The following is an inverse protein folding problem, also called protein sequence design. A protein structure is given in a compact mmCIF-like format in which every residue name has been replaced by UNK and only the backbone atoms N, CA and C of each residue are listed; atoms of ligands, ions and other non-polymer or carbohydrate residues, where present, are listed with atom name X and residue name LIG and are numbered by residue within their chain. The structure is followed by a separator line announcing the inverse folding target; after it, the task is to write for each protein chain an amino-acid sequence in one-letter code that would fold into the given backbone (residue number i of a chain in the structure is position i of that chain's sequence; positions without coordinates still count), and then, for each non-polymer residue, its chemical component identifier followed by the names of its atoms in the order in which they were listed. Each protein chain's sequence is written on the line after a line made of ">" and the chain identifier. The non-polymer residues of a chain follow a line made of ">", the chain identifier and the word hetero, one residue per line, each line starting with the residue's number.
data_IF_193718494103
#
_entry.id   IF_193718494103
#
_cell.length_a   1.000
_cell.length_b   1.000
_cell.length_c   1.000
_cell.angle_alpha   90.00
_cell.angle_beta   90.00
_cell.angle_gamma   90.00
#
_symmetry.space_group_name_H-M   'P 1'
#
loop_
_entity.id
_entity.type
_entity.pdbx_description
1 polymer ?
#
# COMPACT_ATOMS: atom_id res chain seq x y z
N UNK A 1 -17.07 37.84 31.18
CA UNK A 1 -17.12 37.92 29.65
C UNK A 1 -19.04 37.78 28.89
N UNK A 2 -19.05 38.61 27.61
CA UNK A 2 -20.47 37.72 27.31
C UNK A 2 -20.61 36.50 26.44
N UNK A 3 -21.79 35.86 26.32
CA UNK A 3 -21.89 35.19 24.90
C UNK A 3 -21.18 35.88 23.69
N UNK A 4 -21.96 36.52 23.45
CA UNK A 4 -21.24 37.33 22.21
C UNK A 4 -19.43 37.48 21.92
N UNK A 5 -19.03 37.54 23.14
CA UNK A 5 -17.46 37.86 23.44
C UNK A 5 -16.62 36.13 23.47
N UNK A 6 -17.58 35.30 23.79
CA UNK A 6 -17.36 33.68 23.26
C UNK A 6 -17.26 33.01 22.21
N UNK A 7 -18.45 33.67 21.48
CA UNK A 7 -18.76 33.47 19.86
C UNK A 7 -17.85 34.09 19.21
N UNK A 8 -17.39 34.77 19.40
CA UNK A 8 -16.73 35.54 18.24
C UNK A 8 -15.17 35.28 18.45
N UNK A 9 -14.60 34.68 19.84
CA UNK A 9 -13.34 33.73 20.33
C UNK A 9 -13.47 32.45 19.52
N UNK A 10 -14.91 31.88 19.59
CA UNK A 10 -15.11 30.54 18.99
C UNK A 10 -15.21 31.00 17.14
N UNK A 11 -15.58 31.70 16.46
CA UNK A 11 -15.32 32.04 15.51
C UNK A 11 -14.07 32.24 14.91
N UNK A 12 -13.50 33.60 15.52
CA UNK A 12 -11.58 33.62 15.65
C UNK A 12 -10.92 32.31 15.84
N UNK A 13 -10.85 31.73 16.32
CA UNK A 13 -10.24 30.27 16.41
C UNK A 13 -10.39 29.39 15.26
N UNK A 14 -11.50 29.12 15.23
CA UNK A 14 -12.10 28.36 13.81
C UNK A 14 -11.56 29.10 12.87
N UNK A 15 -11.35 30.57 12.33
CA UNK A 15 -11.16 30.52 11.55
C UNK A 15 -9.46 30.82 11.27
N UNK A 16 -8.89 31.19 12.65
CA UNK A 16 -6.88 30.63 12.40
C UNK A 16 -6.78 29.66 12.36
N UNK A 17 -7.61 28.56 12.82
CA UNK A 17 -7.08 27.05 12.27
C UNK A 17 -7.51 26.70 11.12
N UNK A 18 -8.55 27.36 10.55
CA UNK A 18 -8.40 26.83 8.73
C UNK A 18 -7.31 28.14 8.12
N UNK A 19 -7.01 29.26 8.74
CA UNK A 19 -5.68 30.04 8.38
C UNK A 19 -4.75 29.17 8.43
N UNK A 20 -4.38 28.23 9.61
CA UNK A 20 -2.66 27.70 10.11
C UNK A 20 -3.12 26.40 9.84
N UNK A 21 -3.94 26.00 9.11
CA UNK A 21 -4.06 24.42 8.33
C UNK A 21 -3.75 25.00 6.91
N UNK A 22 -4.11 26.12 6.33
CA UNK A 22 -3.75 26.42 5.11
C UNK A 22 -2.21 26.08 4.55
N UNK A 23 -1.86 25.42 5.50
CA UNK A 23 -0.14 24.30 4.88
C UNK A 23 -1.18 23.54 4.22
N UNK A 24 -1.02 23.96 3.07
CA UNK A 24 -1.21 23.76 1.33
C UNK A 24 -1.55 21.55 1.59
N UNK A 25 -2.81 21.55 2.12
CA UNK A 25 -3.63 20.35 2.36
C UNK A 25 -3.52 19.85 0.77
N UNK A 26 -3.28 18.22 0.80
CA UNK A 26 -2.88 17.83 -0.55
C UNK A 26 -4.24 17.50 -1.20
N UNK A 27 -4.34 18.00 -2.37
CA UNK A 27 -5.13 17.77 -3.55
C UNK A 27 -5.54 16.48 -4.18
N UNK A 28 -4.84 15.54 -3.77
CA UNK A 28 -4.57 14.54 -4.03
C UNK A 28 -3.98 13.19 -2.92
N UNK A 29 -4.91 12.14 -2.44
CA UNK A 29 -4.76 11.32 -1.36
C UNK A 29 -4.91 9.60 -2.15
N UNK A 30 -3.56 8.95 -2.45
CA UNK A 30 -3.15 8.19 -3.19
C UNK A 30 -2.75 7.14 -2.36
N UNK A 31 -3.19 5.83 -2.45
CA UNK A 31 -3.16 4.79 -2.19
C UNK A 31 -2.84 3.52 -2.55
N UNK A 32 -1.70 2.88 -1.63
CA UNK A 32 -1.27 1.39 -2.21
C UNK A 32 -2.78 0.58 -2.02
N UNK A 33 -3.01 -0.26 -2.42
CA UNK A 33 -4.46 -1.15 -2.30
C UNK A 33 -3.84 -2.46 -1.27
N UNK A 34 -2.90 -3.22 -1.24
CA UNK A 34 -2.89 -4.85 -0.65
C UNK A 34 -1.99 -3.96 0.63
N UNK A 35 -2.16 -4.41 1.61
CA UNK A 35 -1.94 -3.71 3.02
C UNK A 35 -1.83 -2.59 3.72
N UNK A 36 -2.80 -1.70 3.25
CA UNK A 36 -3.49 -0.76 2.94
C UNK A 36 -4.83 -0.18 3.13
N UNK A 37 -5.52 -0.24 2.31
CA UNK A 37 -6.99 -1.16 1.72
C UNK A 37 -7.62 -1.84 2.42
N UNK A 38 -6.61 -3.36 2.03
CA UNK A 38 -7.06 -4.72 2.47
C UNK A 38 -6.21 -4.82 2.82
N UNK A 39 -6.30 -6.09 3.36
CA UNK A 39 -5.33 -7.29 4.14
C UNK A 39 -3.87 -7.57 3.44
N UNK A 40 -2.97 -7.22 3.90
CA UNK A 40 -1.44 -7.15 3.17
C UNK A 40 -1.19 -8.81 2.76
N UNK A 41 -0.67 -9.31 1.61
CA UNK A 41 -0.07 -10.34 0.90
C UNK A 41 0.97 -10.93 2.06
N UNK A 42 1.46 -9.91 2.54
CA UNK A 42 2.62 -10.26 3.12
C UNK A 42 2.27 -10.93 4.61
N UNK A 43 1.48 -10.50 5.21
CA UNK A 43 1.09 -11.63 6.22
C UNK A 43 0.78 -13.07 6.10
N UNK A 44 0.29 -13.19 5.34
CA UNK A 44 -0.14 -14.48 4.63
C UNK A 44 1.12 -15.24 3.95
N UNK A 45 2.39 -14.69 3.66
CA UNK A 45 3.93 -14.90 3.46
C UNK A 45 4.49 -15.16 4.60
N UNK A 46 4.43 -15.19 5.81
CA UNK A 46 4.62 -14.83 7.15
C UNK A 46 4.00 -16.11 7.89
N UNK A 47 2.80 -15.96 7.60
CA UNK A 47 1.48 -17.19 8.17
C UNK A 47 2.37 -18.49 7.52
N UNK A 48 2.45 -18.30 6.39
CA UNK A 48 2.49 -19.58 5.63
C UNK A 48 4.12 -20.40 5.75
N UNK A 49 5.05 -19.53 5.97
CA UNK A 49 6.33 -19.73 6.33
C UNK A 49 6.76 -20.32 7.90
N UNK A 50 5.87 -19.70 8.88
CA UNK A 50 5.96 -20.28 10.13
C UNK A 50 5.09 -21.26 10.26
N UNK A 51 4.13 -21.94 9.42
CA UNK A 51 3.25 -23.18 9.79
C UNK A 51 4.25 -24.20 8.98
N UNK A 52 5.22 -24.17 8.13
CA UNK A 52 5.57 -24.65 7.19
C UNK A 52 7.32 -25.00 7.86
N UNK A 53 7.29 -24.66 8.85
CA UNK A 53 8.79 -24.12 9.87
C UNK A 53 10.42 -24.05 8.77
N UNK A 54 9.33 -22.67 8.13
CA UNK A 54 10.37 -22.21 7.73
C UNK A 54 10.79 -20.57 8.33
N UNK A 55 12.33 -19.91 8.12
CA UNK A 55 12.53 -18.97 9.11
C UNK A 55 11.91 -17.72 8.28
N UNK A 56 11.28 -17.00 8.86
CA UNK A 56 10.26 -16.18 8.60
C UNK A 56 11.39 -15.04 7.81
N UNK A 57 10.67 -14.50 6.26
CA UNK A 57 11.22 -13.95 5.27
C UNK A 57 12.02 -14.42 4.10
N UNK A 58 11.89 -16.13 3.90
CA UNK A 58 12.53 -16.38 2.98
C UNK A 58 12.09 -15.89 1.48
N UNK A 59 11.09 -16.09 1.90
CA UNK A 59 9.65 -15.88 0.16
C UNK A 59 9.72 -14.37 0.15
N UNK A 60 10.00 -13.12 0.77
CA UNK A 60 10.14 -11.69 0.94
C UNK A 60 11.85 -11.33 0.42
N UNK A 61 12.61 -12.43 1.36
CA UNK A 61 14.28 -12.03 0.38
C UNK A 61 13.70 -12.33 -0.89
N UNK A 62 13.74 -13.87 -1.20
CA UNK A 62 14.04 -14.23 -2.43
C UNK A 62 13.39 -13.92 -3.74
N UNK A 63 11.92 -12.70 -3.32
CA UNK A 63 11.49 -11.88 -4.18
C UNK A 63 12.92 -10.57 -4.49
N UNK A 64 12.66 -9.93 -3.74
CA UNK A 64 14.23 -9.19 -3.41
C UNK A 64 15.02 -9.23 -4.64
N UNK A 65 15.68 -10.78 -4.24
CA UNK A 65 16.76 -10.80 -4.76
C UNK A 65 16.66 -11.16 -6.09
N UNK A 66 15.40 -11.39 -7.07
CA UNK A 66 15.31 -11.71 -8.38
C UNK A 66 14.84 -10.39 -8.68
N UNK A 67 14.14 -9.55 -8.24
CA UNK A 67 14.22 -8.07 -8.64
C UNK A 67 15.36 -7.30 -9.90
N UNK A 68 15.11 -7.09 -10.54
CA UNK A 68 13.90 -6.59 -11.02
C UNK A 68 13.13 -7.61 -11.91
N UNK A 69 13.77 -8.77 -12.34
CA UNK A 69 13.34 -9.39 -13.65
C UNK A 69 12.65 -11.22 -12.73
N UNK A 70 12.69 -11.11 -11.65
CA UNK A 70 11.93 -12.30 -11.20
C UNK A 70 10.41 -12.64 -11.61
N UNK A 71 9.53 -13.85 -11.77
CA UNK A 71 8.41 -14.03 -12.30
C UNK A 71 7.59 -13.08 -11.79
N UNK A 72 7.53 -12.82 -10.33
CA UNK A 72 6.68 -12.06 -9.63
C UNK A 72 6.62 -10.61 -10.67
N UNK A 73 7.82 -9.76 -10.95
CA UNK A 73 7.94 -8.64 -10.99
C UNK A 73 7.42 -8.52 -12.55
N UNK A 74 7.47 -9.52 -12.87
CA UNK A 74 7.34 -9.52 -14.72
C UNK A 74 5.90 -9.56 -15.15
N UNK A 75 5.31 -10.18 -13.91
CA UNK A 75 3.68 -10.43 -13.47
C UNK A 75 3.56 -9.08 -13.15
N UNK A 76 3.85 -8.16 -12.21
CA UNK A 76 3.37 -7.44 -11.83
C UNK A 76 2.98 -6.34 -12.72
N UNK A 77 4.49 -6.57 -13.67
CA UNK A 77 4.31 -5.54 -14.91
C UNK A 77 3.25 -5.69 -16.13
N UNK A 78 3.25 -6.79 -16.31
CA UNK A 78 1.96 -7.80 -16.95
C UNK A 78 2.78 -7.61 -18.06
N UNK A 79 4.00 -8.22 -18.11
CA UNK A 79 5.34 -8.79 -19.22
C UNK A 79 4.77 -10.04 -19.47
N UNK A 80 4.03 -10.95 -18.35
CA UNK A 80 3.79 -12.45 -18.44
C UNK A 80 2.52 -12.17 -17.70
N UNK A 81 1.86 -13.46 -18.68
CA UNK A 81 0.72 -14.05 -17.70
C UNK A 81 0.30 -14.83 -16.85
N UNK A 82 -0.07 -15.04 -16.11
CA UNK A 82 -1.03 -15.66 -14.66
C UNK A 82 -1.50 -17.04 -14.93
N UNK A 83 -0.51 -17.55 -15.54
CA UNK A 83 -0.58 -18.98 -15.65
C UNK A 83 0.58 -20.13 -15.53
N UNK A 84 0.38 -21.56 -16.12
CA UNK A 84 1.56 -22.25 -15.64
C UNK A 84 2.66 -22.29 -15.72
N UNK A 85 3.07 -20.80 -16.40
CA UNK A 85 4.23 -20.83 -16.69
C UNK A 85 5.72 -19.51 -15.73
N UNK A 86 4.12 -18.76 -15.51
CA UNK A 86 4.51 -18.33 -14.12
C UNK A 86 4.34 -18.59 -13.13
N UNK A 87 3.99 -20.07 -12.52
CA UNK A 87 3.85 -20.63 -11.00
C UNK A 87 5.02 -21.68 -11.45
N UNK A 88 5.62 -21.83 -12.80
CA UNK A 88 6.73 -22.94 -12.66
C UNK A 88 7.78 -21.78 -12.88
N UNK A 89 8.09 -20.29 -13.01
CA UNK A 89 8.86 -19.40 -13.34
C UNK A 89 9.01 -18.74 -11.33
N UNK A 90 7.97 -18.58 -10.66
CA UNK A 90 8.13 -17.91 -9.36
C UNK A 90 8.53 -19.48 -8.05
N UNK A 91 7.72 -20.63 -9.10
CA UNK A 91 8.63 -21.61 -7.84
C UNK A 91 9.71 -22.07 -8.05
N UNK A 92 10.59 -21.86 -9.33
CA UNK A 92 11.67 -21.93 -9.41
C UNK A 92 12.90 -20.55 -8.87
N UNK A 93 11.96 -19.54 -8.49
CA UNK A 93 12.60 -18.10 -8.17
C UNK A 93 13.06 -18.62 -6.59
N UNK A 94 11.79 -19.55 -6.05
CA UNK A 94 11.89 -19.76 -4.78
C UNK A 94 12.65 -20.50 -4.52
N UNK A 95 13.53 -21.51 -5.17
CA UNK A 95 14.26 -22.59 -5.01
C UNK A 95 15.76 -22.74 -5.47
N UNK A 96 16.49 -21.29 -5.28
CA UNK A 96 17.77 -21.46 -5.13
C UNK A 96 18.67 -21.59 -4.25
N UNK A 97 19.47 -22.87 -4.22
CA UNK A 97 20.49 -23.27 -2.78
C UNK A 97 21.28 -21.96 -2.08
N UNK A 98 21.74 -21.09 -3.37
CA UNK A 98 22.83 -20.91 -3.05
C UNK A 98 22.63 -18.94 -2.35
N UNK A 99 21.03 -18.54 -3.11
CA UNK A 99 19.94 -17.88 -2.11
C UNK A 99 19.62 -18.21 -0.60
N UNK A 100 19.40 -19.16 -0.55
CA UNK A 100 18.88 -20.31 0.98
C UNK A 100 20.36 -20.08 2.13
N UNK A 101 21.34 -20.40 1.65
CA UNK A 101 22.30 -20.34 2.17
C UNK A 101 22.56 -18.82 2.95
N UNK A 102 22.44 -18.11 1.74
CA UNK A 102 22.73 -16.48 2.34
C UNK A 102 21.85 -16.13 3.14
N UNK A 103 20.60 -16.37 3.08
CA UNK A 103 19.08 -15.76 3.75
C UNK A 103 19.68 -16.67 4.78
N UNK A 104 19.30 -17.82 5.07
CA UNK A 104 19.84 -18.76 6.36
C UNK A 104 20.73 -18.09 7.20
N UNK A 105 21.96 -17.72 6.46
CA UNK A 105 23.01 -17.34 7.16
C UNK A 105 22.96 -16.01 8.29
N UNK A 106 22.40 -15.09 7.31
CA UNK A 106 22.13 -14.04 7.50
C UNK A 106 21.17 -13.81 8.51
N UNK A 107 19.93 -14.81 8.51
CA UNK A 107 18.70 -14.35 9.80
C UNK A 107 19.75 -15.20 11.08
N UNK A 108 19.61 -16.36 10.87
CA UNK A 108 20.67 -16.60 12.29
C UNK A 108 22.14 -16.00 12.51
N UNK A 109 22.90 -15.15 11.90
CA UNK A 109 23.76 -14.41 12.78
C UNK A 109 23.07 -12.94 13.16
N UNK A 110 21.76 -13.04 12.41
CA UNK A 110 20.67 -11.34 13.26
C UNK A 110 20.25 -11.75 14.71
N UNK A 111 20.38 -13.19 14.81
CA UNK A 111 19.67 -13.69 16.38
C UNK A 111 21.15 -13.93 17.16
N UNK A 112 22.47 -13.74 16.87
CA UNK A 112 23.31 -14.36 17.26
C UNK A 112 23.57 -15.81 17.54
N UNK A 113 23.38 -16.32 16.38
CA UNK A 113 23.72 -17.71 16.03
C UNK A 113 24.69 -18.30 15.19
N UNK A 114 25.65 -19.23 15.73
CA UNK A 114 26.71 -19.56 14.88
C UNK A 114 25.89 -20.62 13.78
N UNK A 115 26.14 -20.29 12.88
CA UNK A 115 25.60 -21.43 11.45
C UNK A 115 26.58 -22.60 11.44
N UNK A 116 26.86 -24.02 11.83
CA UNK A 116 27.32 -24.88 11.75
C UNK A 116 27.31 -26.20 10.36
N UNK A 117 25.75 -25.71 10.16
CA UNK A 117 25.20 -26.33 8.98
C UNK A 117 24.02 -25.28 8.16
N UNK A 118 23.81 -26.00 6.63
CA UNK A 118 23.05 -25.08 6.20
C UNK A 118 21.30 -26.58 5.90
N UNK A 119 20.50 -26.00 6.91
CA UNK A 119 19.21 -27.02 7.06
C UNK A 119 19.10 -27.55 5.33
N UNK A 120 18.29 -28.04 4.66
CA UNK A 120 17.17 -28.67 3.29
C UNK A 120 16.99 -27.17 2.95
N UNK A 121 16.68 -27.13 1.63
CA UNK A 121 15.91 -26.00 0.96
C UNK A 121 14.65 -26.47 1.24
N UNK A 122 14.14 -25.16 1.75
CA UNK A 122 12.04 -25.11 1.94
C UNK A 122 11.64 -25.30 0.75
N UNK A 123 10.28 -26.60 1.23
CA UNK A 123 9.72 -26.73 -0.26
C UNK A 123 8.54 -25.64 -0.07
N UNK A 124 8.70 -24.77 -1.15
CA UNK A 124 7.73 -23.93 -1.28
C UNK A 124 6.46 -24.21 -2.05
N UNK A 125 5.30 -24.35 -2.01
CA UNK A 125 4.00 -24.46 -3.07
C UNK A 125 3.71 -22.76 -3.21
N UNK A 126 4.36 -22.11 -4.48
CA UNK A 126 4.28 -21.22 -4.83
C UNK A 126 3.13 -20.88 -5.52
N UNK A 127 2.18 -21.68 -5.87
CA UNK A 127 1.07 -21.52 -6.81
C UNK A 127 -0.05 -21.94 -5.40
N UNK A 128 0.14 -22.21 -4.59
CA UNK A 128 -1.04 -22.30 -3.48
C UNK A 128 -0.53 -21.02 -2.54
N UNK A 129 0.54 -20.51 -2.44
CA UNK A 129 1.08 -19.39 -1.41
C UNK A 129 0.42 -18.24 -2.73
N UNK A 130 1.00 -18.26 -3.52
CA UNK A 130 -0.02 -17.02 -4.48
C UNK A 130 -1.30 -16.82 -4.48
N UNK A 131 -2.09 -17.75 -4.92
CA UNK A 131 -3.55 -18.23 -4.61
C UNK A 131 -4.67 -17.62 -3.15
N UNK A 132 -3.41 -17.78 -2.01
CA UNK A 132 -3.97 -17.59 -0.21
C UNK A 132 -3.58 -16.24 0.11
N UNK A 133 -2.62 -15.63 -0.92
CA UNK A 133 -2.34 -13.97 -1.08
C UNK A 133 -3.27 -12.93 -1.90
N UNK A 134 -3.98 -13.57 -2.93
CA UNK A 134 -4.29 -13.50 -3.63
C UNK A 134 -6.18 -13.13 -2.69
N UNK A 135 -6.43 -14.11 -1.99
CA UNK A 135 -7.66 -14.70 -1.67
C UNK A 135 -7.95 -13.26 -0.25
N UNK A 136 -6.75 -13.87 0.55
CA UNK A 136 -6.60 -12.76 1.66
C UNK A 136 -6.87 -10.94 1.38
N UNK A 137 -5.87 -11.18 0.37
CA UNK A 137 -5.76 -9.50 -0.35
C UNK A 137 -7.21 -8.99 -0.66
N UNK A 138 -8.38 -9.24 -0.20
CA UNK A 138 -10.07 -8.96 -0.54
C UNK A 138 -10.59 -8.28 0.57
N UNK A 139 -10.45 -8.65 1.85
CA UNK A 139 -10.92 -8.48 3.01
C UNK A 139 -10.26 -7.18 3.03
N UNK A 140 -11.28 -6.05 3.46
CA UNK A 140 -11.15 -4.36 3.96
C UNK A 140 -10.09 -4.70 5.06
N UNK A 141 -9.28 -3.80 4.75
CA UNK A 141 -8.64 -2.92 6.48
C UNK A 141 -9.92 -2.38 7.29
N UNK A 142 -9.97 -2.49 8.69
CA UNK A 142 -10.89 -2.54 9.50
C UNK A 142 -10.91 -0.66 9.71
N UNK A 143 -9.89 0.27 9.68
CA UNK A 143 -9.43 1.33 9.62
C UNK A 143 -9.29 2.41 8.44
N UNK A 144 -8.46 1.91 7.23
CA UNK A 144 -8.79 2.56 6.50
C UNK A 144 -9.96 2.41 5.62
N UNK A 145 -11.16 1.32 5.83
CA UNK A 145 -11.64 1.16 4.67
C UNK A 145 -12.86 2.36 5.19
N UNK A 146 -13.20 2.54 6.54
CA UNK A 146 -13.82 3.60 6.97
C UNK A 146 -13.54 5.05 6.84
N UNK A 147 -12.29 5.40 6.65
CA UNK A 147 -11.76 6.57 6.54
C UNK A 147 -11.75 6.53 5.10
N UNK A 148 -11.61 5.45 4.06
CA UNK A 148 -11.74 5.68 2.67
C UNK A 148 -12.88 5.88 2.18
N UNK A 149 -14.14 5.98 2.98
CA UNK A 149 -15.59 6.08 3.12
C UNK A 149 -15.67 7.76 2.98
N UNK A 150 -15.07 7.68 4.41
CA UNK A 150 -15.56 9.16 4.81
C UNK A 150 -14.79 10.31 3.43
N UNK A 151 -13.47 9.86 3.82
CA UNK A 151 -12.75 10.89 2.59
C UNK A 151 -13.18 10.96 0.92
N UNK A 152 -14.29 10.21 0.77
CA UNK A 152 -15.08 9.56 -0.82
C UNK A 152 -16.12 10.73 -0.52
N UNK A 153 -16.95 10.69 0.79
CA UNK A 153 -18.00 11.16 0.72
C UNK A 153 -17.91 12.73 1.00
N UNK A 154 -16.47 13.36 1.68
CA UNK A 154 -16.34 14.53 1.71
C UNK A 154 -16.00 15.40 0.22
N UNK A 155 -16.03 14.59 -1.16
CA UNK A 155 -15.95 15.03 -2.23
C UNK A 155 -14.91 16.24 -2.45
N UNK A 156 -14.17 16.12 -1.60
CA UNK A 156 -12.75 17.45 -1.54
C UNK A 156 -11.59 17.08 -2.14
N UNK A 157 -11.04 15.59 -2.41
CA UNK A 157 -10.10 15.16 -2.62
C UNK A 157 -10.29 14.28 -3.90
N UNK A 158 -9.52 14.16 -4.69
CA UNK A 158 -9.36 13.44 -5.51
C UNK A 158 -8.65 11.80 -4.87
N UNK A 159 -9.13 11.13 -5.02
CA UNK A 159 -9.33 9.34 -4.25
C UNK A 159 -8.83 8.85 -5.46
N UNK A 160 -6.95 8.35 -5.12
CA UNK A 160 -6.39 7.60 -6.64
C UNK A 160 -5.64 6.51 -5.61
N UNK A 161 -6.08 5.37 -6.20
CA UNK A 161 -4.88 3.59 -6.29
C UNK A 161 -3.70 4.49 -7.10
N UNK A 162 -2.26 3.52 -6.40
CA UNK A 162 -1.30 2.75 -7.06
C UNK A 162 -0.91 1.82 -6.76
N UNK A 163 -0.90 1.16 -7.30
CA UNK A 163 -0.55 -0.38 -6.89
C UNK A 163 -0.36 -1.67 -7.55
N UNK A 164 1.18 -2.49 -7.25
CA UNK A 164 1.36 -3.00 -8.04
C UNK A 164 0.90 -4.88 -8.19
N UNK A 165 0.16 -4.68 -9.24
CA UNK A 165 -0.73 -5.51 -9.92
C UNK A 165 -1.22 -6.66 -10.65
N UNK A 166 -2.22 -7.77 -10.90
CA UNK A 166 -1.78 -8.20 -11.92
C UNK A 166 -2.85 -8.35 -12.60
N UNK A 167 -2.86 -9.14 -13.78
CA UNK A 167 -3.90 -9.81 -14.87
C UNK A 167 -4.32 -10.84 -14.44
N UNK A 168 -5.12 -11.11 -13.39
CA UNK A 168 -5.94 -12.52 -13.41
C UNK A 168 -6.23 -13.69 -14.55
N UNK A 169 -6.25 -14.62 -15.25
CA UNK A 169 -6.74 -15.32 -16.06
C UNK A 169 -8.39 -15.02 -16.43
N UNK A 170 -8.70 -15.34 -17.55
CA UNK A 170 -9.80 -14.87 -18.15
C UNK A 170 -10.57 -15.60 -17.54
N UNK A 171 -11.70 -15.28 -16.91
CA UNK A 171 -12.51 -15.54 -16.75
C UNK A 171 -12.85 -15.87 -14.75
N UNK A 172 -11.51 -15.74 -14.51
CA UNK A 172 -11.43 -15.72 -12.95
C UNK A 172 -12.32 -15.18 -12.32
N UNK A 173 -12.80 -15.34 -11.20
CA UNK A 173 -13.80 -14.44 -9.64
C UNK A 173 -13.20 -12.83 -9.31
N UNK A 174 -11.73 -12.95 -9.38
CA UNK A 174 -11.01 -12.35 -9.36
C UNK A 174 -10.79 -10.83 -10.07
N UNK A 175 -11.27 -11.10 -11.40
CA UNK A 175 -11.39 -9.97 -12.41
C UNK A 175 -12.41 -9.31 -11.63
N UNK A 176 -13.56 -9.89 -11.21
CA UNK A 176 -15.05 -8.96 -10.99
C UNK A 176 -14.57 -7.75 -10.50
N UNK A 177 -15.25 -6.64 -10.21
CA UNK A 177 -14.80 -5.28 -9.83
C UNK A 177 -15.56 -5.58 -8.11
N UNK A 178 -14.58 -5.17 -7.13
CA UNK A 178 -14.58 -5.51 -5.98
C UNK A 178 -15.39 -4.06 -5.24
N UNK A 179 -15.99 -3.93 -4.01
CA UNK A 179 -16.41 -2.80 -3.66
C UNK A 179 -15.07 -1.90 -3.13
N UNK A 180 -13.69 -1.87 -2.68
CA UNK A 180 -13.16 -0.85 -2.47
C UNK A 180 -12.55 -0.68 -3.92
N UNK A 181 -12.46 -1.10 -5.10
CA UNK A 181 -12.02 -0.49 -6.50
C UNK A 181 -12.84 0.32 -6.33
N UNK A 182 -14.05 0.22 -6.61
CA UNK A 182 -15.25 1.66 -6.91
C UNK A 182 -15.56 2.64 -6.23
N UNK A 183 -14.71 2.99 -5.25
CA UNK A 183 -14.46 4.19 -4.43
C UNK A 183 -13.61 5.34 -5.43
N UNK A 184 -12.54 4.87 -5.48
CA UNK A 184 -11.13 5.52 -6.91
C UNK A 184 -11.87 6.03 -7.38
N UNK A 185 -11.40 7.49 -7.64
CA UNK A 185 -12.24 8.35 -8.79
C UNK A 185 -10.68 8.05 -10.15
N UNK A 186 -9.62 7.09 -9.68
CA UNK A 186 -8.66 6.69 -10.89
C UNK A 186 -7.68 5.98 -10.05
N UNK A 187 -7.26 4.59 -10.28
CA UNK A 187 -6.68 3.14 -10.03
C UNK A 187 -5.89 2.93 -11.63
N UNK A 188 -4.64 3.14 -10.73
CA UNK A 188 -3.54 2.69 -11.55
C UNK A 188 -3.21 1.55 -10.71
N UNK A 189 -3.36 0.71 -11.89
CA UNK A 189 -2.31 -1.04 -11.96
C UNK A 189 -1.57 -1.05 -13.07
N UNK A 190 -0.26 -1.41 -12.11
CA UNK A 190 1.05 -1.99 -12.52
C UNK A 190 0.94 -2.53 -13.58
N UNK A 191 0.30 -3.72 -13.69
CA UNK A 191 0.29 -4.94 -15.31
C UNK A 191 -0.48 -4.25 -16.26
N UNK A 192 -1.41 -3.24 -16.15
CA UNK A 192 -1.74 -2.52 -17.00
C UNK A 192 -1.24 -1.42 -17.52
N UNK A 193 -0.57 -1.05 -17.53
CA UNK A 193 0.91 -0.11 -17.47
C UNK A 193 1.72 -0.25 -17.94
N UNK A 194 2.25 -1.29 -17.70
CA UNK A 194 3.72 -1.78 -18.02
C UNK A 194 4.54 -1.29 -16.79
N UNK A 195 4.59 -0.35 -15.82
CA UNK A 195 5.34 0.01 -14.77
C UNK A 195 5.17 -0.65 -13.26
N UNK A 196 6.06 -0.18 -12.53
CA UNK A 196 6.00 -1.03 -10.94
C UNK A 196 7.09 -0.34 -9.88
N UNK A 197 6.09 -0.09 -8.89
CA UNK A 197 6.63 0.35 -7.39
C UNK A 197 7.96 -0.32 -8.06
N UNK A 198 9.37 0.49 -7.33
CA UNK A 198 9.84 1.56 -6.55
C UNK A 198 10.07 2.79 -7.86
N UNK A 199 9.80 2.07 -8.78
CA UNK A 199 10.45 2.45 -10.50
C UNK A 199 9.87 4.16 -10.19
N UNK A 200 10.71 5.11 -10.36
CA UNK A 200 10.11 6.55 -10.51
C UNK A 200 9.01 6.90 -11.95
N UNK A 201 9.24 6.40 -12.70
CA UNK A 201 8.37 6.40 -13.86
C UNK A 201 6.93 5.96 -13.81
N UNK A 202 7.00 5.18 -12.59
CA UNK A 202 5.04 4.59 -11.97
C UNK A 202 4.81 5.98 -11.39
N UNK A 203 5.57 6.54 -10.35
CA UNK A 203 4.79 7.65 -9.86
C UNK A 203 5.27 8.68 -10.72
N UNK A 204 5.85 9.40 -11.50
CA UNK A 204 5.49 10.27 -12.86
C UNK A 204 4.62 10.22 -13.88
N UNK A 205 4.06 9.16 -13.94
CA UNK A 205 2.87 8.35 -14.33
C UNK A 205 1.43 8.91 -14.02
N UNK A 206 1.69 8.69 -12.26
CA UNK A 206 0.77 8.24 -11.58
C UNK A 206 0.04 10.35 -11.72
N UNK A 207 1.44 10.84 -11.05
CA UNK A 207 1.20 12.47 -10.69
C UNK A 207 0.66 12.96 -12.61
N UNK A 208 0.90 12.40 -13.50
CA UNK A 208 0.35 13.26 -14.46
C UNK A 208 -1.02 12.83 -15.13
N UNK A 209 -1.69 11.57 -14.65
CA UNK A 209 -2.60 10.99 -14.28
C UNK A 209 -3.87 11.78 -13.64
N UNK A 210 -2.93 12.52 -12.50
CA UNK A 210 -4.22 12.89 -11.17
C UNK A 210 -4.04 14.35 -12.10
N UNK A 211 -2.92 14.64 -12.13
CA UNK A 211 -3.43 15.90 -13.15
C UNK A 211 -4.21 16.14 -14.32
N UNK A 212 -4.39 15.50 -14.72
CA UNK A 212 -5.43 14.93 -16.03
C UNK A 212 -6.87 15.65 -15.75
N UNK A 213 -7.40 14.08 -14.69
CA UNK A 213 -8.22 14.81 -14.24
C UNK A 213 -8.65 15.43 -13.45
N UNK A 214 -8.07 15.95 -12.46
CA UNK A 214 -8.16 17.44 -11.74
C UNK A 214 -8.46 18.76 -12.61
N UNK A 215 -8.22 18.58 -13.86
CA UNK A 215 -8.09 19.38 -14.61
C UNK A 215 -9.22 19.31 -15.42
N UNK A 216 -9.18 18.52 -16.03
CA UNK A 216 -11.26 18.03 -16.63
C UNK A 216 -11.83 18.67 -15.94
N UNK A 217 -12.16 18.10 -14.50
CA UNK A 217 -12.95 18.00 -13.32
C UNK A 217 -13.65 19.31 -12.73
N UNK A 218 -12.25 20.23 -12.98
CA UNK A 218 -12.19 21.56 -11.76
C UNK A 218 -13.09 23.13 -12.48
N UNK A 219 -13.83 22.16 -13.68
CA UNK A 219 -15.54 23.38 -13.26
C UNK A 219 -16.33 23.40 -12.44
N UNK A 220 -16.60 21.81 -12.34
CA UNK A 220 -17.55 21.10 -11.62
C UNK A 220 -17.52 20.88 -9.98
N UNK A 221 -15.98 20.09 -9.76
CA UNK A 221 -15.03 20.01 -8.43
C UNK A 221 -14.27 20.64 -8.31
N UNK A 222 -13.49 20.44 -7.08
CA UNK A 222 -12.23 21.30 -6.93
C UNK A 222 -11.81 22.34 -6.53
N UNK A 223 -12.67 22.83 -6.82
CA UNK A 223 -12.56 24.61 -6.56
C UNK A 223 -11.47 24.62 -5.42
N UNK A 224 -12.30 24.24 -3.97
CA UNK A 224 -11.84 24.56 -2.75
C UNK A 224 -10.08 24.03 -2.76
N UNK A 225 -9.88 23.34 -3.23
CA UNK A 225 -8.26 22.64 -3.46
C UNK A 225 -7.67 23.49 -4.95
N UNK A 226 -8.19 24.37 -5.45
CA UNK A 226 -7.48 25.20 -6.57
C UNK A 226 -7.44 23.53 -7.69
N UNK A 227 -8.06 22.51 -8.28
CA UNK A 227 -7.74 21.67 -8.93
C UNK A 227 -7.67 22.14 -10.55
N UNK A 228 -8.23 23.66 -10.98
CA UNK A 228 -8.14 24.38 -12.20
C UNK A 228 -6.72 24.97 -12.52
N UNK A 229 -5.80 24.66 -10.99
CA UNK A 229 -4.05 25.09 -11.66
C UNK A 229 -3.34 23.94 -11.53
N UNK A 230 -3.90 22.74 -12.05
CA UNK A 230 -3.35 21.40 -11.90
C UNK A 230 -2.86 21.01 -10.46
N UNK A 231 -2.36 19.80 -10.75
CA UNK A 231 -1.93 19.20 -9.44
C UNK A 231 -0.17 19.01 -9.87
N UNK A 232 0.66 19.27 -8.26
CA UNK A 232 1.92 19.05 -8.60
C UNK A 232 2.17 18.07 -7.82
N UNK A 233 3.47 17.73 -7.46
CA UNK A 233 3.86 16.34 -6.37
C UNK A 233 3.88 16.70 -5.57
N UNK A 234 3.86 17.92 -4.77
CA UNK A 234 3.65 18.37 -3.65
C UNK A 234 1.88 18.02 -2.93
N UNK A 235 1.31 18.16 -4.04
CA UNK A 235 -0.17 18.08 -4.01
C UNK A 235 -1.14 16.72 -3.68
N UNK A 236 0.24 15.40 -3.54
CA UNK A 236 0.12 14.42 -3.36
C UNK A 236 0.71 13.81 -2.24
N UNK A 237 -0.26 12.89 -0.74
CA UNK A 237 -0.13 12.56 0.07
C UNK A 237 -0.14 10.82 -0.41
N UNK A 238 0.89 9.98 -0.36
CA UNK A 238 0.89 8.63 -0.47
C UNK A 238 0.64 7.74 -0.08
N UNK A 239 0.18 6.58 0.44
CA UNK A 239 0.29 5.54 1.82
C UNK A 239 0.54 4.15 0.82
N UNK A 240 1.06 3.90 1.98
CA UNK A 240 2.13 2.61 0.91
C UNK A 240 2.40 1.98 2.38
N UNK A 241 2.44 0.25 2.72
CA UNK A 241 3.20 -0.49 3.40
C UNK A 241 4.29 -0.75 3.56
N UNK A 242 4.96 -0.54 2.09
CA UNK A 242 6.71 -1.12 1.58
C UNK A 242 7.33 0.43 1.58
N UNK A 243 8.06 0.37 2.58
CA UNK A 243 9.08 1.66 2.91
C UNK A 243 9.79 1.99 1.66
N UNK A 244 10.69 0.83 0.75
CA UNK A 244 10.90 1.47 -0.93
C UNK A 244 10.26 2.60 -1.84
N UNK A 245 8.61 2.01 -1.88
CA UNK A 245 8.24 2.47 -2.67
C UNK A 245 8.25 3.92 -1.56
N UNK A 246 7.85 4.58 -0.53
CA UNK A 246 7.79 5.68 -0.34
C UNK A 246 8.73 6.33 -0.28
N UNK A 247 10.14 5.19 -0.40
CA UNK A 247 11.41 6.40 -0.68
C UNK A 247 11.66 6.79 -2.11
N UNK A 248 10.60 6.28 -2.98
CA UNK A 248 11.10 6.74 -4.01
C UNK A 248 9.80 7.65 -4.55
N UNK A 249 8.32 7.33 -3.81
CA UNK A 249 7.49 8.45 -4.06
C UNK A 249 8.12 10.06 -3.81
N UNK A 250 8.91 9.61 -2.51
CA UNK A 250 9.48 10.97 -1.76
C UNK A 250 10.02 11.65 -2.63
N UNK A 251 11.28 10.73 -3.71
CA UNK A 251 11.89 11.33 -4.42
C UNK A 251 11.66 12.15 -5.65
N UNK A 252 10.53 11.77 -6.17
CA UNK A 252 9.54 12.29 -6.92
C UNK A 252 9.04 13.99 -6.44
N UNK A 253 8.97 14.18 -4.77
CA UNK A 253 8.35 14.89 -4.37
C UNK A 253 6.82 14.95 -3.95
N UNK A 254 6.78 13.48 -3.50
CA UNK A 254 5.32 13.19 -3.09
C UNK A 254 5.16 13.50 -1.62
N UNK A 255 4.32 13.81 -0.37
CA UNK A 255 4.20 13.57 0.69
C UNK A 255 3.86 12.33 0.83
N UNK A 256 4.28 11.45 2.26
CA UNK A 256 4.42 10.23 2.15
C UNK A 256 4.13 9.85 3.76
N UNK A 257 2.92 8.88 3.87
CA UNK A 257 2.02 8.57 5.05
C UNK A 257 2.76 6.83 5.24
N UNK A 258 3.02 6.15 6.33
CA UNK A 258 3.85 4.70 5.96
C UNK A 258 2.46 3.82 6.73
N UNK A 259 1.79 3.38 6.04
CA UNK A 259 0.85 1.97 6.84
C UNK A 259 1.68 0.82 7.61
N UNK A 260 1.89 0.63 8.42
CA UNK A 260 2.47 0.02 9.32
C UNK A 260 1.66 -1.48 9.28
N UNK A 261 2.03 -2.57 9.40
CA UNK A 261 1.43 -3.76 9.67
C UNK A 261 0.21 -4.08 10.53
N UNK A 262 -0.77 -4.09 10.62
CA UNK A 262 -1.54 -4.08 11.45
C UNK A 262 -1.92 -2.83 13.11
N UNK A 263 -1.39 -1.81 12.36
CA UNK A 263 -1.41 -0.70 12.92
C UNK A 263 -1.91 0.66 11.66
N UNK A 264 -3.05 0.59 11.18
CA UNK A 264 -3.48 1.36 10.36
C UNK A 264 -4.67 2.26 10.95
N UNK A 265 -4.61 2.31 11.75
CA UNK A 265 -4.81 3.46 12.84
C UNK A 265 -4.10 4.37 12.91
N UNK A 266 -2.64 4.45 12.98
CA UNK A 266 -1.61 5.02 12.95
C UNK A 266 -2.15 6.38 11.71
N UNK A 267 -1.77 5.36 10.56
CA UNK A 267 -2.13 6.32 9.21
C UNK A 267 -3.34 6.98 8.77
N UNK A 268 -4.41 6.66 9.70
CA UNK A 268 -5.56 7.28 9.56
C UNK A 268 -5.49 8.57 10.75
N UNK A 269 -4.75 8.18 11.97
CA UNK A 269 -4.53 9.30 12.73
C UNK A 269 -3.58 10.60 11.66
N UNK A 270 -3.05 9.80 11.00
CA UNK A 270 -1.88 11.11 10.35
C UNK A 270 -2.83 11.18 9.02
N UNK A 271 -3.58 10.86 8.34
CA UNK A 271 -4.44 11.54 7.17
C UNK A 271 -5.80 12.30 7.90
N UNK A 272 -6.11 12.44 9.28
CA UNK A 272 -6.96 13.12 10.03
C UNK A 272 -6.21 14.25 10.42
N UNK A 273 -4.47 14.35 10.40
CA UNK A 273 -4.08 15.74 10.97
C UNK A 273 -3.93 16.14 9.55
N UNK A 274 -3.77 15.59 8.01
CA UNK A 274 -3.37 16.29 6.54
C UNK A 274 -4.54 16.70 6.34
N UNK A 275 -5.40 16.05 6.40
CA UNK A 275 -6.80 16.30 6.30
C UNK A 275 -7.81 17.47 6.58
N UNK A 276 -7.65 17.56 8.31
CA UNK A 276 -9.01 18.03 8.87
C UNK A 276 -9.88 17.57 9.36
N UNK A 277 -9.88 16.30 8.32
CA UNK A 277 -11.12 15.48 8.89
C UNK A 277 -11.17 14.15 9.89
N UNK A 278 -12.28 13.72 10.45
CA UNK A 278 -12.64 12.96 10.91
C UNK A 278 -12.53 11.46 10.20
N UNK A 279 -11.83 10.97 10.28
CA UNK A 279 -11.67 9.92 9.93
C UNK A 279 -11.91 8.25 10.48
N UNK A 280 -11.14 8.60 11.52
CA UNK A 280 -11.56 7.61 13.00
C UNK A 280 -12.95 7.11 13.09
N UNK A 281 -13.42 7.71 13.67
CA UNK A 281 -15.00 7.55 13.98
C UNK A 281 -14.56 6.80 15.35
N UNK A 282 -15.91 6.33 15.66
CA UNK A 282 -15.78 5.30 17.03
C UNK A 282 -15.21 4.34 16.88
N UNK A 283 -14.29 3.90 16.42
CA UNK A 283 -14.16 2.50 15.95
C UNK A 283 -12.38 2.36 17.60
N UNK A 284 -12.53 0.74 18.38
CA UNK A 284 -11.89 0.70 18.98
C UNK A 284 -10.41 0.20 18.58
N UNK A 285 -9.47 1.04 19.08
CA UNK A 285 -8.27 0.84 19.01
C UNK A 285 -7.55 -0.42 19.73
N UNK A 286 -8.17 -1.34 18.84
CA UNK A 286 -7.63 -2.85 19.26
C UNK A 286 -6.50 -3.39 17.94
N UNK A 287 -5.31 -3.40 18.05
CA UNK A 287 -4.39 -4.05 17.30
C UNK A 287 -4.70 -5.14 16.84
N UNK A 288 -4.70 -5.39 15.37
CA UNK A 288 -4.88 -6.66 14.82
C UNK A 288 -3.68 -7.22 14.74
N UNK A 289 -2.23 -6.73 15.21
CA UNK A 289 -0.83 -7.24 15.03
C UNK A 289 -1.07 -8.62 15.31
N UNK A 290 -0.04 -9.25 14.47
CA UNK A 290 0.08 -10.77 14.79
C UNK A 290 0.50 -10.87 15.98
N UNK A 291 0.45 -11.74 16.65
CA UNK A 291 1.11 -12.18 18.04
C UNK A 291 2.64 -12.59 17.23
N UNK A 292 3.48 -12.26 17.34
CA UNK A 292 5.07 -12.81 17.12
C UNK A 292 4.63 -13.52 18.17
N UNK A 293 4.49 -14.73 18.52
CA UNK A 293 5.14 -15.65 19.58
C UNK A 293 7.12 -15.71 19.43
N UNK A 294 7.46 -15.53 20.12
CA UNK A 294 9.36 -15.88 19.31
C UNK A 294 9.08 -17.17 19.12
N UNK A 295 8.68 -17.55 17.55
CA UNK A 295 9.21 -18.44 17.07
C UNK A 295 10.70 -18.49 17.46
N UNK A 296 11.68 -19.51 18.09
CA UNK A 296 12.53 -19.89 18.40
C UNK A 296 12.55 -21.15 17.21
N UNK A 297 13.20 -20.23 16.18
CA UNK A 297 14.01 -21.16 14.98
C UNK A 297 14.80 -22.44 15.51
#
# INVERSE_FOLDING_TARGET
>A
MSEEAHHLIELALGTVEALMSSKNQPKVILFDIGGVCVVSPFQEILNYELRNGIPPGWVNHSLSKTAPNGAWHKLERGEIKCDEDFFAGFNHDLRDPLRWKAFYTQAMQKQGVTVTAIPPLPQVDGEWLFWEMMRISRAPDPWMWPALQKLKASGKYIIAALSNTMIFPEGHEFNDANEVRSIFDIFISSAHVGLRKPDPAIYNMALSTVNEYALKNASTKGKGLGWANGVKAEDIVFLDDIGENLKAAKKVGFGTIKVKLGQAYEAVAELEKVTGLDLAGDHPKVSSAPKMSKAKL
#
